data_IF_580383955157
#
_entry.id   IF_580383955157
#
_cell.length_a   1.000
_cell.length_b   1.000
_cell.length_c   1.000
_cell.angle_alpha   90.00
_cell.angle_beta   90.00
_cell.angle_gamma   90.00
#
_symmetry.space_group_name_H-M   'P 1'
#
loop_
_entity.id
_entity.type
_entity.pdbx_description
1 polymer ?
#
# COMPACT_ATOMS: atom_id res chain seq x y z
N UNK A 1 -13.98 -28.92 -11.13
CA UNK A 1 -12.83 -28.55 -12.34
C UNK A 1 -11.37 -28.56 -11.66
N UNK A 2 -10.33 -29.79 -11.78
CA UNK A 2 -9.24 -30.21 -11.26
C UNK A 2 -8.18 -28.70 -11.50
N UNK A 3 -7.61 -28.39 -10.23
CA UNK A 3 -6.80 -27.43 -10.43
C UNK A 3 -5.31 -27.85 -9.27
N UNK A 4 -4.28 -27.96 -9.54
CA UNK A 4 -2.98 -28.34 -9.55
C UNK A 4 -2.34 -28.32 -8.33
N UNK A 5 -1.86 -28.89 -7.61
CA UNK A 5 -0.77 -28.90 -6.99
C UNK A 5 0.62 -29.11 -7.48
N UNK A 6 1.54 -28.27 -7.44
CA UNK A 6 2.43 -28.22 -8.31
C UNK A 6 3.18 -28.71 -7.35
N UNK A 7 3.85 -29.79 -7.38
CA UNK A 7 4.65 -30.25 -6.29
C UNK A 7 6.22 -29.85 -7.24
N UNK A 8 6.91 -29.00 -7.23
CA UNK A 8 8.14 -28.71 -7.47
C UNK A 8 9.57 -29.52 -6.92
N UNK A 9 10.23 -30.16 -7.41
CA UNK A 9 11.58 -31.09 -6.89
C UNK A 9 12.49 -30.41 -6.08
N UNK A 10 12.08 -29.42 -5.27
CA UNK A 10 12.96 -29.20 -4.23
C UNK A 10 12.16 -29.00 -2.90
N UNK A 11 12.78 -28.73 -1.33
CA UNK A 11 12.16 -28.82 0.04
C UNK A 11 10.62 -28.33 -0.35
N UNK A 12 10.04 -29.09 -0.67
CA UNK A 12 8.47 -28.94 -0.08
C UNK A 12 7.62 -27.62 0.05
N UNK A 13 7.76 -26.38 -1.06
CA UNK A 13 6.85 -25.63 -1.03
C UNK A 13 6.05 -25.78 -1.52
N UNK A 14 4.47 -25.72 -1.07
CA UNK A 14 3.51 -26.10 -1.36
C UNK A 14 2.99 -24.65 -1.32
N UNK A 15 2.44 -24.27 -2.82
CA UNK A 15 1.50 -22.96 -2.79
C UNK A 15 0.30 -23.33 -3.06
N UNK A 16 -1.14 -22.92 -1.82
CA UNK A 16 -2.05 -23.67 -2.15
C UNK A 16 -3.34 -21.87 -2.78
N UNK A 17 -3.63 -21.77 -3.77
CA UNK A 17 -4.30 -20.78 -4.14
C UNK A 17 -5.75 -20.83 -3.97
N UNK A 18 -6.73 -20.58 -2.78
CA UNK A 18 -7.39 -20.22 -2.27
C UNK A 18 -8.40 -19.79 -3.45
N UNK A 19 -9.26 -20.00 -4.89
CA UNK A 19 -10.03 -19.69 -5.51
C UNK A 19 -11.28 -20.19 -5.17
N UNK A 20 -12.42 -18.91 -4.78
CA UNK A 20 -13.63 -18.87 -4.63
C UNK A 20 -14.61 -20.37 -4.23
N UNK A 21 -13.63 -20.89 -3.13
CA UNK A 21 -14.22 -21.77 -2.30
C UNK A 21 -15.07 -21.86 -1.03
N UNK A 22 -16.70 -21.83 -1.50
CA UNK A 22 -17.35 -22.16 -0.09
C UNK A 22 -16.30 -22.89 0.76
N UNK A 23 -16.76 -22.11 2.11
CA UNK A 23 -15.45 -22.25 2.74
C UNK A 23 -16.06 -24.12 3.64
N UNK A 24 -16.98 -24.44 3.60
CA UNK A 24 -17.55 -25.66 3.63
C UNK A 24 -16.92 -27.14 3.04
N UNK A 25 -17.29 -26.52 1.47
CA UNK A 25 -16.20 -27.50 0.74
C UNK A 25 -14.87 -27.84 0.69
N UNK A 26 -13.80 -26.65 1.13
CA UNK A 26 -13.10 -26.49 1.33
C UNK A 26 -12.59 -27.53 2.32
N UNK A 27 -13.38 -26.81 3.62
CA UNK A 27 -13.08 -27.56 5.07
C UNK A 27 -13.58 -29.51 4.55
N UNK A 28 -14.39 -29.53 4.30
CA UNK A 28 -14.87 -31.27 4.21
C UNK A 28 -13.85 -31.72 3.23
N UNK A 29 -13.20 -31.59 2.09
CA UNK A 29 -11.94 -31.47 1.22
C UNK A 29 -10.38 -31.80 1.94
N UNK A 30 -10.48 -31.17 2.77
CA UNK A 30 -9.31 -30.87 3.29
C UNK A 30 -9.37 -32.31 4.81
N UNK A 31 -10.80 -31.92 5.41
CA UNK A 31 -10.95 -32.96 6.58
C UNK A 31 -11.28 -34.14 6.16
N UNK A 32 -11.76 -34.71 5.30
CA UNK A 32 -12.45 -35.76 4.51
C UNK A 32 -11.17 -36.89 3.53
N UNK A 33 -10.19 -35.97 3.09
CA UNK A 33 -9.55 -36.65 2.32
C UNK A 33 -8.08 -37.63 3.22
N UNK A 34 -8.02 -38.67 3.58
CA UNK A 34 -6.99 -39.36 4.39
C UNK A 34 -5.93 -38.79 3.63
N UNK A 35 -5.37 -38.39 2.57
CA UNK A 35 -3.88 -38.88 1.83
C UNK A 35 -3.50 -37.26 2.12
N UNK A 36 -4.56 -36.49 1.47
CA UNK A 36 -4.01 -35.17 1.85
C UNK A 36 -3.82 -34.46 3.47
N UNK A 37 -4.81 -35.32 4.39
CA UNK A 37 -4.70 -35.32 5.70
C UNK A 37 -3.13 -35.80 6.05
N UNK A 38 -2.59 -36.58 6.01
CA UNK A 38 -1.48 -37.67 5.62
C UNK A 38 -0.27 -36.39 5.38
N UNK A 39 -0.45 -35.98 3.76
CA UNK A 39 0.39 -34.68 3.43
C UNK A 39 0.98 -33.04 3.69
N UNK A 40 -0.38 -33.27 4.21
CA UNK A 40 -0.45 -32.01 5.30
C UNK A 40 -0.11 -31.92 6.15
N UNK A 41 -0.29 -32.81 7.35
CA UNK A 41 0.40 -33.06 8.65
C UNK A 41 1.71 -33.17 8.33
N UNK A 42 2.85 -34.56 7.72
CA UNK A 42 3.51 -35.02 7.63
C UNK A 42 4.69 -34.06 6.77
N UNK A 43 4.17 -32.91 5.79
CA UNK A 43 4.93 -33.03 4.78
C UNK A 43 5.06 -31.40 4.33
N UNK A 44 4.43 -30.80 4.62
CA UNK A 44 3.92 -29.53 4.42
C UNK A 44 4.49 -28.84 5.25
N UNK A 45 5.79 -27.91 5.36
CA UNK A 45 6.68 -26.96 6.20
C UNK A 45 6.28 -25.64 5.63
N UNK A 46 6.07 -25.21 4.17
CA UNK A 46 5.98 -24.17 3.81
C UNK A 46 4.16 -23.58 2.59
N UNK A 47 3.40 -23.12 3.10
CA UNK A 47 2.56 -22.60 2.79
C UNK A 47 2.03 -21.44 2.28
N UNK A 48 1.77 -21.07 1.51
CA UNK A 48 1.42 -19.51 0.93
C UNK A 48 -0.26 -19.75 0.36
N UNK A 49 -1.09 -19.20 0.81
CA UNK A 49 -2.48 -18.86 1.04
C UNK A 49 -2.77 -17.61 0.13
N UNK A 50 -3.11 -17.45 -1.81
CA UNK A 50 -3.31 -16.38 -1.90
C UNK A 50 -4.86 -15.66 -2.35
N UNK A 51 -5.51 -14.98 -1.99
CA UNK A 51 -6.60 -14.51 -1.84
C UNK A 51 -7.21 -13.86 -3.02
N UNK A 52 -7.58 -14.44 -3.75
CA UNK A 52 -7.79 -13.71 -5.20
C UNK A 52 -8.98 -12.65 -5.38
N UNK A 53 -9.76 -13.12 -4.87
CA UNK A 53 -10.96 -12.36 -5.04
C UNK A 53 -11.34 -11.28 -3.69
N UNK A 54 -11.94 -10.26 -3.86
CA UNK A 54 -12.79 -9.45 -3.24
C UNK A 54 -13.72 -10.09 -2.84
N UNK A 55 -14.42 -10.66 -1.48
CA UNK A 55 -15.69 -11.02 -0.99
C UNK A 55 -16.57 -9.71 -1.15
N UNK A 56 -17.63 -10.11 -1.83
CA UNK A 56 -18.52 -9.65 -1.30
C UNK A 56 -19.48 -9.09 0.57
N UNK A 57 -19.17 -9.90 1.03
CA UNK A 57 -19.21 -9.92 2.32
C UNK A 57 -18.12 -10.01 3.52
N UNK A 58 -18.10 -9.99 4.51
CA UNK A 58 -16.95 -9.91 5.37
C UNK A 58 -16.58 -11.02 5.88
N UNK A 59 -15.34 -11.65 5.35
CA UNK A 59 -14.81 -12.82 5.81
C UNK A 59 -14.25 -13.23 6.68
N UNK A 60 -14.56 -12.47 8.14
CA UNK A 60 -13.83 -12.56 8.95
C UNK A 60 -13.73 -13.93 9.66
N UNK A 61 -15.31 -14.53 10.22
CA UNK A 61 -15.12 -15.78 10.41
C UNK A 61 -14.53 -17.09 9.64
N UNK A 62 -14.84 -16.91 8.61
CA UNK A 62 -14.55 -18.01 7.53
C UNK A 62 -12.68 -17.89 7.48
N UNK A 63 -12.14 -16.83 7.29
CA UNK A 63 -10.55 -16.91 6.81
C UNK A 63 -10.06 -17.41 8.28
N UNK A 64 -10.39 -16.87 9.49
CA UNK A 64 -10.19 -17.66 10.89
C UNK A 64 -10.19 -18.86 10.94
N UNK A 65 -10.90 -19.79 10.26
CA UNK A 65 -11.71 -21.14 10.52
C UNK A 65 -10.27 -22.22 9.87
N UNK A 66 -10.07 -20.85 8.52
CA UNK A 66 -8.96 -21.85 7.72
C UNK A 66 -8.12 -21.48 8.23
N UNK A 67 -7.55 -20.50 8.78
CA UNK A 67 -5.88 -20.28 9.53
C UNK A 67 -5.64 -21.40 10.96
N UNK A 68 -6.58 -21.44 11.66
CA UNK A 68 -6.78 -22.62 12.76
C UNK A 68 -6.50 -23.96 12.14
N UNK A 69 -7.67 -24.07 11.18
CA UNK A 69 -7.65 -25.03 10.56
C UNK A 69 -6.05 -25.61 10.26
N UNK A 70 -5.33 -24.88 9.32
CA UNK A 70 -4.33 -24.95 8.93
C UNK A 70 -2.87 -25.59 9.61
N UNK A 71 -3.04 -24.17 10.73
CA UNK A 71 -2.68 -24.62 11.72
C UNK A 71 -2.34 -26.03 13.19
N UNK A 72 -3.90 -26.66 12.88
CA UNK A 72 -3.78 -27.69 13.39
C UNK A 72 -3.39 -29.04 12.36
N UNK A 73 -3.56 -29.07 11.13
CA UNK A 73 -3.34 -29.82 10.42
C UNK A 73 -2.10 -29.53 10.09
N UNK A 74 -1.20 -29.03 9.84
CA UNK A 74 0.14 -28.73 9.30
C UNK A 74 0.63 -28.53 10.39
N UNK A 75 1.52 -29.90 11.12
CA UNK A 75 2.08 -29.91 12.28
C UNK A 75 3.56 -29.52 11.92
N UNK A 76 4.37 -29.64 10.90
CA UNK A 76 5.10 -29.48 10.44
C UNK A 76 5.70 -27.96 9.64
N UNK A 77 4.22 -27.36 9.96
CA UNK A 77 4.38 -26.06 8.63
C UNK A 77 5.48 -24.61 9.98
N UNK A 78 6.74 -24.28 9.02
CA UNK A 78 7.60 -23.73 9.65
C UNK A 78 7.33 -22.06 8.81
N UNK A 79 6.70 -22.14 7.78
CA UNK A 79 6.55 -20.91 7.27
C UNK A 79 4.63 -21.08 6.56
N UNK A 80 4.32 -19.81 6.86
CA UNK A 80 3.06 -19.60 6.51
C UNK A 80 2.97 -18.16 6.11
N UNK A 81 2.55 -17.95 4.93
CA UNK A 81 2.24 -16.57 3.80
C UNK A 81 0.16 -16.35 3.61
N UNK A 82 -0.14 -15.25 4.13
CA UNK A 82 -1.88 -14.73 3.94
C UNK A 82 -1.40 -13.52 2.62
N UNK A 83 -1.56 -14.15 1.23
CA UNK A 83 -1.44 -13.16 0.18
C UNK A 83 -2.23 -12.20 -0.01
N UNK A 84 -2.80 -11.16 0.72
CA UNK A 84 -3.74 -10.22 -0.82
C UNK A 84 -2.90 -9.12 -0.53
N UNK A 85 -1.59 -8.63 -1.66
CA UNK A 85 -0.81 -7.27 -1.12
C UNK A 85 -0.69 -6.80 -2.40
N UNK A 86 -2.50 -6.09 -2.67
CA UNK A 86 -2.93 -5.46 -3.64
C UNK A 86 -3.57 -4.19 -2.67
N UNK A 87 -2.87 -2.82 -3.08
CA UNK A 87 -2.92 -1.90 -1.87
C UNK A 87 -3.97 -0.94 -2.56
N UNK A 88 -5.48 -1.69 -3.10
CA UNK A 88 -6.95 -0.98 -3.55
C UNK A 88 -7.87 -2.03 -3.17
N UNK A 89 -7.51 -3.03 -2.66
CA UNK A 89 -8.50 -4.41 -2.19
C UNK A 89 -8.75 -3.98 -0.34
N UNK A 90 -9.86 -3.79 -0.16
CA UNK A 90 -10.36 -3.85 1.43
C UNK A 90 -9.67 -5.39 2.15
N UNK A 91 -8.76 -5.19 3.09
CA UNK A 91 -7.86 -6.08 3.20
C UNK A 91 -8.88 -7.02 3.98
N UNK A 92 -8.49 -8.61 3.61
CA UNK A 92 -8.96 -9.96 4.17
C UNK A 92 -8.39 -9.66 5.45
N UNK A 93 -8.79 -9.41 6.92
CA UNK A 93 -8.35 -9.25 8.14
C UNK A 93 -8.77 -10.77 8.54
N UNK A 94 -8.37 -10.86 9.91
CA UNK A 94 -8.11 -11.69 11.08
C UNK A 94 -8.55 -11.00 12.03
N UNK A 95 -9.80 -11.91 12.66
CA UNK A 95 -9.67 -11.64 14.27
C UNK A 95 -9.45 -12.38 14.96
N UNK A 96 -8.34 -12.25 15.84
CA UNK A 96 -7.69 -13.02 17.02
C UNK A 96 -7.09 -13.28 17.91
N UNK A 97 -8.16 -12.15 18.50
CA UNK A 97 -8.75 -11.73 20.03
C UNK A 97 -9.18 -12.96 20.75
N UNK A 98 -9.91 -13.67 20.21
CA UNK A 98 -10.72 -14.71 21.12
C UNK A 98 -10.04 -16.15 20.96
N UNK A 99 -9.13 -16.54 20.45
CA UNK A 99 -8.35 -18.49 20.25
C UNK A 99 -7.34 -18.62 20.43
N UNK A 100 -7.78 -20.13 20.98
CA UNK A 100 -6.53 -21.13 21.55
C UNK A 100 -5.65 -21.97 20.75
N UNK A 101 -5.55 -20.89 19.12
CA UNK A 101 -4.47 -21.76 18.59
C UNK A 101 -2.95 -21.21 18.87
N UNK A 102 -2.31 -22.53 18.76
CA UNK A 102 -0.86 -22.65 18.56
C UNK A 102 -0.07 -23.36 17.77
N UNK A 103 1.29 -22.90 17.42
CA UNK A 103 2.35 -23.54 16.77
C UNK A 103 3.89 -23.64 17.40
N UNK A 104 4.27 -24.80 17.42
CA UNK A 104 5.66 -24.78 18.51
C UNK A 104 6.69 -25.07 16.95
N UNK A 105 6.16 -24.87 15.82
CA UNK A 105 7.20 -25.20 14.38
C UNK A 105 7.29 -23.70 13.64
N UNK A 106 6.33 -23.07 13.37
CA UNK A 106 6.22 -22.24 13.09
C UNK A 106 7.53 -21.03 13.39
N UNK A 107 8.26 -20.60 12.24
CA UNK A 107 9.06 -19.69 12.27
C UNK A 107 8.63 -18.56 11.48
N UNK A 108 8.40 -18.50 10.50
CA UNK A 108 7.64 -17.22 9.57
C UNK A 108 6.61 -17.26 9.24
N UNK A 109 6.00 -15.83 10.11
CA UNK A 109 4.54 -15.40 9.39
C UNK A 109 4.39 -14.66 8.88
N UNK A 110 3.69 -14.31 7.25
CA UNK A 110 3.37 -12.76 7.04
C UNK A 110 1.73 -13.13 6.51
N UNK A 111 0.82 -12.36 7.39
CA UNK A 111 -0.14 -12.03 7.50
C UNK A 111 -0.64 -10.41 7.03
N UNK A 112 -2.41 -10.25 7.32
CA UNK A 112 -2.63 -8.87 6.99
C UNK A 112 -3.93 -9.27 8.36
N UNK A 113 -3.92 -8.08 9.18
CA UNK A 113 -4.94 -7.78 9.71
C UNK A 113 -5.40 -6.95 10.45
N UNK A 114 -6.67 -6.83 10.81
CA UNK A 114 -7.98 -5.80 10.75
C UNK A 114 -7.53 -4.50 11.88
N UNK A 115 -7.04 -5.15 13.20
CA UNK A 115 -6.98 -4.13 14.31
C UNK A 115 -5.20 -3.83 14.70
N UNK A 116 -4.98 -3.15 16.21
CA UNK A 116 -3.90 -3.52 16.42
C UNK A 116 -3.96 -4.44 17.50
N UNK A 117 -4.94 -4.86 18.06
CA UNK A 117 -4.87 -5.75 19.18
C UNK A 117 -4.73 -7.36 18.48
N UNK A 118 -5.40 -7.28 16.99
CA UNK A 118 -4.73 -8.88 16.32
C UNK A 118 -3.17 -9.12 16.61
N UNK A 119 -2.38 -8.29 16.02
CA UNK A 119 -1.38 -8.01 16.09
C UNK A 119 -0.79 -8.48 16.96
N UNK A 120 -1.02 -7.54 18.28
CA UNK A 120 -0.41 -8.11 19.64
C UNK A 120 -1.14 -9.55 20.21
N UNK A 121 -2.26 -10.27 19.68
CA UNK A 121 -2.54 -11.13 19.64
C UNK A 121 -1.61 -12.74 19.16
N UNK A 122 -0.98 -12.15 17.87
CA UNK A 122 0.00 -12.69 17.62
C UNK A 122 1.33 -12.80 18.35
N UNK A 123 1.44 -11.71 18.99
CA UNK A 123 2.74 -11.77 19.74
C UNK A 123 2.20 -12.11 21.65
N UNK A 124 1.47 -13.11 21.75
CA UNK A 124 1.09 -13.32 23.26
C UNK A 124 2.36 -14.28 23.90
N UNK A 125 2.68 -15.13 22.93
CA UNK A 125 3.15 -16.03 22.99
C UNK A 125 3.08 -17.72 22.87
N UNK A 126 1.75 -17.42 21.63
CA UNK A 126 1.17 -18.58 21.18
C UNK A 126 1.84 -18.98 19.88
N UNK A 127 2.70 -18.72 19.52
CA UNK A 127 4.01 -19.11 18.44
C UNK A 127 5.70 -19.09 19.30
N UNK A 128 5.52 -20.19 19.85
CA UNK A 128 6.75 -20.09 20.37
C UNK A 128 8.42 -20.23 19.83
N UNK A 129 8.15 -20.40 18.51
CA UNK A 129 9.34 -20.58 17.54
C UNK A 129 9.43 -19.01 16.96
N UNK A 130 8.54 -18.48 16.60
CA UNK A 130 8.72 -17.12 15.82
C UNK A 130 9.60 -16.67 15.69
N UNK A 131 10.70 -16.79 14.47
CA UNK A 131 11.71 -15.33 14.52
C UNK A 131 11.45 -14.89 12.99
N UNK A 132 10.34 -14.50 12.57
CA UNK A 132 9.84 -13.65 11.38
C UNK A 132 9.00 -13.20 11.38
N UNK A 133 8.23 -12.42 11.51
CA UNK A 133 6.99 -11.80 11.35
C UNK A 133 6.57 -10.79 10.49
N UNK A 134 5.69 -10.72 9.52
CA UNK A 134 5.39 -9.74 8.54
C UNK A 134 4.29 -9.33 8.30
N UNK A 135 3.87 -8.24 9.31
CA UNK A 135 2.02 -7.69 8.98
C UNK A 135 1.80 -6.33 8.18
N UNK A 136 1.19 -6.35 7.66
CA UNK A 136 0.01 -5.65 7.20
C UNK A 136 -1.22 -5.24 7.98
N UNK A 137 -1.44 -4.28 8.21
CA UNK A 137 -2.34 -3.43 9.72
C UNK A 137 -3.12 -2.22 8.63
N UNK A 138 -4.56 -3.10 8.44
CA UNK A 138 -5.69 -1.82 8.01
C UNK A 138 -5.98 -0.95 9.08
N UNK A 139 -6.01 -0.77 10.06
CA UNK A 139 -6.65 0.13 10.88
C UNK A 139 -5.79 -0.06 12.27
N UNK A 140 -4.82 0.85 12.67
CA UNK A 140 -4.60 1.06 13.68
C UNK A 140 -4.98 1.57 14.82
N UNK A 141 -6.05 1.06 15.40
CA UNK A 141 -6.95 1.75 16.64
C UNK A 141 -6.87 0.61 17.33
N UNK A 142 -6.85 0.69 18.93
CA UNK A 142 -6.77 -0.21 19.96
C UNK A 142 -8.80 -0.23 20.89
N UNK A 143 -8.99 -1.51 20.76
CA UNK A 143 -10.47 -1.77 21.45
C UNK A 143 -10.04 -2.35 23.02
N UNK A 144 -8.82 -2.07 23.04
CA UNK A 144 -8.51 -3.17 24.68
C UNK A 144 -8.33 -2.55 25.60
N UNK A 145 -8.26 -1.78 26.62
CA UNK A 145 -6.93 -1.62 27.46
C UNK A 145 -6.15 -2.46 28.20
N UNK A 146 -6.79 -3.82 27.80
CA UNK A 146 -6.11 -4.90 28.41
C UNK A 146 -5.19 -5.72 27.47
N UNK A 147 -4.08 -5.44 27.25
CA UNK A 147 -2.67 -6.33 26.77
C UNK A 147 -1.98 -5.79 27.75
N UNK A 148 -1.99 -7.02 28.48
CA UNK A 148 -0.41 -7.30 29.52
C UNK A 148 1.12 -7.22 28.21
N UNK A 149 1.33 -5.98 28.19
CA UNK A 149 2.11 -4.84 28.05
C UNK A 149 3.98 -5.31 28.40
N UNK A 150 3.34 -6.15 29.53
CA UNK A 150 4.79 -6.52 30.35
C UNK A 150 5.86 -7.83 29.14
N UNK A 151 5.00 -8.64 28.62
CA UNK A 151 6.04 -9.86 27.80
C UNK A 151 6.93 -9.32 27.32
N UNK A 152 8.20 -9.75 27.17
CA UNK A 152 9.33 -9.70 26.33
C UNK A 152 8.78 -10.62 25.26
N UNK A 153 9.40 -10.72 23.85
CA UNK A 153 9.59 -10.94 23.22
C UNK A 153 10.66 -11.86 22.44
N UNK A 154 11.30 -12.25 23.05
CA UNK A 154 12.85 -12.94 22.96
C UNK A 154 13.39 -13.58 21.56
N UNK A 155 12.29 -14.33 20.96
CA UNK A 155 12.69 -14.89 19.74
C UNK A 155 12.89 -14.41 18.53
N UNK A 156 11.64 -12.75 18.20
CA UNK A 156 11.62 -12.38 17.45
C UNK A 156 13.04 -11.69 17.24
N UNK A 157 13.55 -12.20 15.57
CA UNK A 157 15.03 -11.65 15.11
C UNK A 157 14.61 -10.77 13.58
N UNK A 158 12.93 -10.76 12.78
CA UNK A 158 12.56 -9.79 11.96
C UNK A 158 11.35 -9.90 11.94
N UNK A 159 10.50 -8.06 12.22
CA UNK A 159 9.46 -7.55 12.18
C UNK A 159 9.24 -6.57 11.15
N UNK A 160 7.92 -6.85 10.07
CA UNK A 160 8.00 -6.01 9.32
C UNK A 160 6.18 -5.48 9.70
N UNK A 161 6.33 -4.15 9.96
CA UNK A 161 5.08 -3.41 10.33
C UNK A 161 4.54 -2.79 8.91
N UNK A 162 3.81 -3.11 8.42
CA UNK A 162 3.04 -1.44 6.84
C UNK A 162 1.74 -1.62 7.67
N UNK A 163 1.46 -0.46 7.81
CA UNK A 163 0.19 0.33 7.74
C UNK A 163 -0.16 1.19 7.15
N UNK A 164 -1.64 1.58 6.59
CA UNK A 164 -2.23 1.71 5.59
C UNK A 164 -3.91 1.99 6.24
N UNK A 165 -4.38 2.46 6.57
CA UNK A 165 -4.23 4.33 6.76
C UNK A 165 -3.39 4.96 7.67
N UNK A 166 -3.88 6.35 7.84
CA UNK A 166 -3.06 7.11 8.78
C UNK A 166 -3.38 6.47 10.34
N UNK A 167 -2.55 6.25 10.99
CA UNK A 167 -2.47 6.10 12.73
C UNK A 167 -2.26 7.34 13.46
N UNK A 168 -2.59 7.50 14.82
CA UNK A 168 -2.86 9.20 15.93
C UNK A 168 -1.46 8.35 16.48
N UNK A 169 -1.52 6.73 16.91
CA UNK A 169 -1.09 5.85 17.60
C UNK A 169 0.48 5.57 17.62
N UNK A 170 1.16 6.39 17.32
CA UNK A 170 2.38 5.98 16.60
C UNK A 170 3.14 5.76 18.79
N UNK A 171 3.03 6.98 19.36
CA UNK A 171 3.52 7.22 20.55
C UNK A 171 3.11 6.55 21.51
N UNK A 172 1.42 5.74 21.30
CA UNK A 172 1.14 4.86 22.40
C UNK A 172 0.84 3.35 22.08
N UNK A 173 1.35 2.65 20.45
CA UNK A 173 0.98 1.13 20.42
C UNK A 173 2.04 1.27 19.44
N UNK A 174 2.80 1.73 18.72
CA UNK A 174 3.94 1.31 17.95
C UNK A 174 5.43 1.32 18.91
N UNK A 175 5.41 2.46 19.50
CA UNK A 175 6.50 2.63 20.26
C UNK A 175 6.99 2.00 21.51
N UNK A 176 5.67 0.81 22.09
CA UNK A 176 5.68 0.33 22.88
C UNK A 176 6.09 -1.24 22.95
N UNK A 177 5.46 -1.56 21.77
CA UNK A 177 5.78 -2.44 21.30
C UNK A 177 6.81 -2.89 20.67
N UNK A 178 7.80 -1.96 19.64
CA UNK A 178 8.87 -2.16 19.23
C UNK A 178 9.65 -1.86 20.80
N UNK A 179 9.53 -1.77 21.64
CA UNK A 179 11.15 -1.50 22.81
C UNK A 179 11.06 -2.92 23.22
N UNK A 180 9.39 -3.78 23.15
CA UNK A 180 9.46 -5.00 23.73
C UNK A 180 10.52 -5.99 22.45
N UNK A 181 10.50 -5.77 21.43
CA UNK A 181 11.35 -6.54 20.64
C UNK A 181 13.20 -6.44 21.06
N UNK A 182 13.48 -6.54 22.21
CA UNK A 182 15.28 -6.06 22.07
C UNK A 182 15.45 -7.39 21.52
N UNK A 183 15.54 -8.58 20.75
CA UNK A 183 16.41 -9.06 20.19
C UNK A 183 16.24 -8.80 18.58
N UNK A 184 15.31 -8.04 18.26
CA UNK A 184 15.02 -7.62 17.03
C UNK A 184 16.54 -7.18 16.16
N UNK A 185 16.91 -8.11 15.04
CA UNK A 185 18.06 -8.11 14.02
C UNK A 185 17.67 -7.06 12.99
N UNK A 186 16.66 -7.42 12.34
CA UNK A 186 15.95 -6.69 11.26
C UNK A 186 14.49 -6.23 11.51
N UNK A 187 14.53 -4.70 10.96
CA UNK A 187 13.25 -3.69 11.28
C UNK A 187 12.96 -3.32 10.19
N UNK A 188 11.31 -3.61 9.40
CA UNK A 188 11.01 -2.81 8.31
C UNK A 188 9.71 -2.24 9.20
N UNK A 189 9.42 -0.73 8.73
CA UNK A 189 8.65 0.06 9.14
C UNK A 189 8.15 0.97 7.97
N UNK A 190 7.08 0.67 7.74
CA UNK A 190 5.85 1.42 6.65
C UNK A 190 4.85 2.15 7.61
N UNK A 191 4.71 3.05 7.67
CA UNK A 191 3.68 3.73 8.76
C UNK A 191 3.43 4.84 8.11
N UNK A 192 2.04 5.21 8.21
CA UNK A 192 1.36 6.65 7.70
C UNK A 192 0.92 7.03 9.45
N UNK A 193 1.64 8.49 9.74
CA UNK A 193 1.31 8.80 10.93
C UNK A 193 0.38 9.89 11.08
N UNK A 194 -0.71 10.73 12.18
CA UNK A 194 -1.18 11.75 11.84
C UNK A 194 -0.56 12.15 12.77
N UNK A 195 -0.17 13.33 13.27
CA UNK A 195 0.32 13.92 14.63
C UNK A 195 -0.45 15.21 14.95
N UNK A 196 -1.19 15.27 15.92
CA UNK A 196 -2.22 16.68 16.49
C UNK A 196 -1.62 17.98 17.34
N UNK A 197 -0.59 17.50 18.12
CA UNK A 197 0.49 18.09 18.59
C UNK A 197 2.07 17.81 19.00
N UNK A 198 2.60 17.37 18.13
CA UNK A 198 4.27 17.68 17.85
C UNK A 198 4.55 17.49 16.63
N UNK A 199 5.54 17.75 16.04
CA UNK A 199 6.48 17.99 15.18
C UNK A 199 6.60 16.98 14.10
N UNK A 200 7.30 16.79 13.29
CA UNK A 200 7.60 15.18 11.83
C UNK A 200 8.31 14.57 13.12
N UNK A 201 8.06 13.23 12.99
CA UNK A 201 9.06 12.17 13.66
C UNK A 201 10.68 12.44 12.43
N UNK A 202 11.36 12.82 13.18
CA UNK A 202 13.07 13.34 12.74
C UNK A 202 14.16 12.01 12.75
N UNK A 203 15.26 11.98 12.45
CA UNK A 203 16.47 11.14 12.66
C UNK A 203 16.60 10.63 14.43
N UNK A 204 16.36 11.93 15.37
CA UNK A 204 16.78 11.90 16.68
C UNK A 204 15.30 11.41 17.27
N UNK A 205 14.58 11.77 17.15
CA UNK A 205 13.02 10.71 17.54
C UNK A 205 12.93 9.45 17.32
N UNK A 206 13.35 8.95 16.04
CA UNK A 206 12.89 7.50 15.67
C UNK A 206 14.67 6.90 16.35
N UNK A 207 15.96 7.49 16.53
CA UNK A 207 17.07 7.01 17.19
C UNK A 207 16.44 6.89 18.91
N UNK A 208 15.71 7.56 19.32
CA UNK A 208 15.21 7.85 20.93
C UNK A 208 14.23 7.04 21.13
N UNK A 209 13.16 6.91 20.20
CA UNK A 209 11.89 6.46 20.47
C UNK A 209 12.25 4.51 20.02
N UNK A 210 13.25 4.09 18.87
CA UNK A 210 13.09 2.93 18.58
C UNK A 210 14.18 2.24 18.72
N UNK A 211 15.72 3.05 18.32
CA UNK A 211 16.81 1.98 18.24
C UNK A 211 17.51 2.57 19.33
N UNK A 212 17.55 3.25 20.83
CA UNK A 212 17.64 2.82 21.74
C UNK A 212 17.86 1.64 22.20
N UNK A 213 16.27 1.39 22.48
CA UNK A 213 16.22 -0.24 22.73
C UNK A 213 16.31 -1.25 21.94
N UNK A 214 16.73 -1.31 20.64
CA UNK A 214 16.81 -2.29 20.17
C UNK A 214 18.43 -2.53 19.71
N UNK A 215 19.02 -3.02 20.66
CA UNK A 215 20.86 -2.55 20.64
C UNK A 215 21.05 -3.78 19.58
N UNK A 216 20.43 -5.26 19.19
CA UNK A 216 20.81 -6.00 18.28
C UNK A 216 20.49 -5.33 16.45
N UNK A 217 19.56 -4.49 16.77
CA UNK A 217 18.93 -3.65 15.59
C UNK A 217 20.22 -3.71 14.35
N UNK A 218 20.87 -4.80 13.23
CA UNK A 218 21.70 -4.53 12.49
C UNK A 218 21.16 -3.79 10.92
N UNK A 219 19.88 -4.18 10.38
CA UNK A 219 19.17 -3.73 9.70
C UNK A 219 17.86 -3.06 10.05
N UNK A 220 17.65 -1.49 9.61
CA UNK A 220 16.76 -1.05 9.55
C UNK A 220 16.18 -0.06 8.72
N UNK A 221 15.00 -0.56 8.02
CA UNK A 221 14.68 -0.50 7.11
C UNK A 221 12.84 0.83 7.09
N UNK A 222 12.68 1.48 6.63
CA UNK A 222 11.82 2.57 6.65
C UNK A 222 10.95 3.36 5.59
N UNK A 223 9.85 4.00 5.52
CA UNK A 223 8.92 4.49 5.24
C UNK A 223 7.74 5.21 6.10
N UNK A 224 8.34 6.48 6.40
CA UNK A 224 7.29 7.04 7.19
C UNK A 224 6.86 8.25 6.68
N UNK A 225 5.70 8.24 6.64
CA UNK A 225 4.73 9.69 6.10
C UNK A 225 4.15 10.10 7.56
N UNK A 226 4.41 11.33 7.78
CA UNK A 226 4.05 11.80 9.16
C UNK A 226 2.67 12.97 8.38
N UNK A 227 1.89 13.11 8.32
CA UNK A 227 0.99 14.48 8.36
C UNK A 227 0.38 15.15 9.79
N UNK A 228 1.25 16.21 10.01
CA UNK A 228 0.55 17.30 10.99
C UNK A 228 -0.69 18.55 10.66
N UNK A 229 -1.35 17.62 12.35
CA UNK A 229 -2.64 18.84 12.34
C UNK A 229 -2.30 20.05 12.34
N UNK A 230 -3.17 20.83 11.22
CA UNK A 230 -3.27 21.91 11.35
C UNK A 230 -3.36 23.18 12.33
N UNK A 231 -4.32 22.48 13.14
CA UNK A 231 -4.62 22.90 14.06
C UNK A 231 -3.22 23.87 15.25
N UNK A 232 -1.79 23.36 14.95
CA UNK A 232 -0.51 23.88 15.71
C UNK A 232 -0.08 24.99 14.73
N UNK A 233 -0.63 26.43 14.32
CA UNK A 233 -0.06 26.81 13.91
C UNK A 233 1.48 27.49 14.00
N UNK A 234 1.38 26.92 15.27
CA UNK A 234 2.84 27.61 16.02
C UNK A 234 4.19 26.35 16.13
N UNK A 235 3.90 25.53 15.12
CA UNK A 235 5.02 24.47 14.89
C UNK A 235 6.38 25.08 14.10
N UNK A 236 7.61 24.89 14.22
CA UNK A 236 8.56 25.38 13.17
C UNK A 236 8.67 24.32 12.42
N UNK A 237 8.84 23.86 11.31
CA UNK A 237 9.23 23.00 10.46
C UNK A 237 10.33 22.83 9.89
N UNK A 238 11.79 21.42 10.53
CA UNK A 238 12.40 21.63 10.09
C UNK A 238 12.62 21.11 8.64
N UNK A 239 13.71 21.86 7.66
CA UNK A 239 13.56 21.63 6.31
C UNK A 239 14.04 19.92 6.34
N UNK A 240 14.44 20.02 4.36
CA UNK A 240 13.81 18.47 4.18
C UNK A 240 15.53 18.53 4.60
N UNK A 241 17.08 19.24 4.59
CA UNK A 241 18.30 19.34 4.73
C UNK A 241 18.59 18.74 6.24
N UNK A 242 17.68 19.43 7.07
CA UNK A 242 17.73 19.15 8.56
C UNK A 242 17.40 17.96 9.05
N UNK A 243 16.28 17.12 8.32
CA UNK A 243 16.05 15.69 8.64
C UNK A 243 17.39 14.94 8.01
N UNK A 244 17.56 15.36 6.77
CA UNK A 244 18.85 14.13 6.36
C UNK A 244 19.56 14.64 6.98
N UNK A 245 19.82 15.67 7.70
CA UNK A 245 21.16 16.15 8.79
C UNK A 245 21.26 15.24 10.10
N UNK A 246 19.81 14.92 10.29
CA UNK A 246 19.79 14.44 11.81
C UNK A 246 20.22 12.87 11.36
N UNK A 247 19.91 12.05 10.68
CA UNK A 247 19.97 11.11 10.14
C UNK A 247 21.41 10.23 9.75
N UNK A 248 22.21 11.01 9.29
CA UNK A 248 23.64 11.34 8.97
C UNK A 248 24.01 11.75 10.68
N UNK A 249 24.28 11.96 11.51
CA UNK A 249 24.57 12.24 12.89
C UNK A 249 24.36 11.02 13.35
N UNK A 250 23.64 10.39 13.10
CA UNK A 250 23.44 8.93 13.77
C UNK A 250 23.66 7.77 12.98
N UNK A 251 24.53 7.85 12.10
CA UNK A 251 25.21 6.85 11.19
C UNK A 251 24.12 5.76 10.42
N UNK A 252 23.35 6.45 10.22
CA UNK A 252 22.25 5.83 9.27
C UNK A 252 22.14 6.06 7.69
N UNK A 253 23.18 6.61 7.53
CA UNK A 253 23.53 6.73 5.57
C UNK A 253 22.29 8.00 4.80
N UNK A 254 22.37 8.21 3.83
CA UNK A 254 21.45 8.80 3.52
C UNK A 254 20.18 8.62 3.21
N UNK A 255 18.98 9.77 3.70
CA UNK A 255 17.81 9.12 3.83
C UNK A 255 16.67 10.47 2.77
N UNK A 256 16.84 9.66 2.31
CA UNK A 256 15.08 10.72 0.63
C UNK A 256 14.16 11.16 1.78
N UNK A 257 14.28 12.66 1.56
CA UNK A 257 13.61 13.46 2.28
C UNK A 257 12.52 14.02 1.28
N UNK A 258 10.94 14.23 1.75
CA UNK A 258 10.12 15.38 0.63
C UNK A 258 9.35 16.08 1.66
N UNK A 259 8.92 17.35 1.46
CA UNK A 259 7.84 17.82 2.67
C UNK A 259 7.27 18.62 1.68
N UNK A 260 5.83 18.45 2.14
CA UNK A 260 4.15 18.75 1.17
C UNK A 260 4.01 19.83 1.81
N UNK A 261 3.35 20.71 1.28
CA UNK A 261 2.88 21.77 1.74
C UNK A 261 1.52 22.21 1.52
N UNK A 262 0.56 21.85 1.52
CA UNK A 262 -0.80 22.35 1.66
C UNK A 262 -1.04 24.18 1.85
N UNK A 263 -0.56 24.85 0.89
CA UNK A 263 -0.78 26.14 1.60
C UNK A 263 -1.84 26.52 1.51
N UNK A 264 -2.06 27.82 2.38
CA UNK A 264 -3.82 28.42 2.41
C UNK A 264 -4.66 28.63 1.59
N UNK A 265 -3.77 29.37 0.77
CA UNK A 265 -4.01 29.66 -0.94
C UNK A 265 -4.75 28.78 -1.46
N UNK A 266 -5.14 27.28 -1.45
CA UNK A 266 -5.28 26.18 -2.42
C UNK A 266 -6.38 25.68 -1.03
N UNK A 267 -7.07 26.43 0.23
CA UNK A 267 -8.38 25.71 1.24
C UNK A 267 -9.55 26.58 0.72
N UNK A 268 -9.54 28.13 0.20
CA UNK A 268 -10.58 29.13 -0.11
C UNK A 268 -11.27 28.07 -1.56
N UNK A 269 -10.75 27.38 -2.29
CA UNK A 269 -11.22 26.61 -2.98
C UNK A 269 -11.38 25.54 -2.84
N UNK A 270 -11.37 24.87 -1.65
CA UNK A 270 -11.96 23.44 -0.81
C UNK A 270 -13.13 22.71 -0.88
N UNK A 271 -13.95 22.36 -2.10
CA UNK A 271 -14.62 21.47 -2.08
C UNK A 271 -14.03 20.76 -0.86
N UNK A 272 -15.60 20.20 -0.05
CA UNK A 272 -15.47 19.46 1.15
C UNK A 272 -15.44 17.52 0.87
N UNK A 273 -15.41 17.34 -0.24
CA UNK A 273 -15.20 16.02 -0.52
C UNK A 273 -13.69 15.00 -1.23
N UNK A 274 -12.98 15.92 -1.68
CA UNK A 274 -11.60 15.16 -2.36
C UNK A 274 -10.87 14.46 -1.28
N UNK A 275 -10.42 15.55 -0.02
CA UNK A 275 -9.65 14.64 0.72
C UNK A 275 -10.49 15.13 1.90
N UNK A 276 -10.24 13.60 3.06
CA UNK A 276 -10.55 13.46 4.55
C UNK A 276 -10.14 15.41 4.69
N UNK A 277 -10.81 15.49 6.43
CA UNK A 277 -10.31 16.72 6.59
C UNK A 277 -8.59 16.75 7.47
N UNK A 278 -8.36 15.49 8.09
CA UNK A 278 -6.91 14.68 8.43
C UNK A 278 -5.50 15.03 7.28
N UNK A 279 -6.02 16.04 5.92
CA UNK A 279 -5.24 15.39 4.64
C UNK A 279 -4.90 17.62 4.60
N UNK A 280 -5.87 18.14 4.87
CA UNK A 280 -5.78 19.23 5.13
C UNK A 280 -4.03 19.85 5.12
N UNK A 281 -3.34 19.02 5.70
CA UNK A 281 -2.06 19.71 6.57
C UNK A 281 -0.62 18.96 6.39
N UNK A 282 0.45 19.95 6.82
CA UNK A 282 1.61 19.27 6.61
C UNK A 282 1.99 18.16 6.02
N UNK A 283 2.79 17.53 5.16
CA UNK A 283 3.20 15.95 5.27
C UNK A 283 4.61 16.09 5.19
N UNK A 284 5.21 15.32 5.61
CA UNK A 284 6.56 14.92 5.73
C UNK A 284 6.95 12.93 5.51
N UNK A 285 7.87 12.74 3.82
CA UNK A 285 7.37 11.50 3.44
C UNK A 285 9.32 11.01 3.88
N UNK A 286 9.77 10.28 4.44
CA UNK A 286 11.25 9.64 4.47
C UNK A 286 11.26 8.15 4.39
N UNK A 287 12.63 8.23 3.63
CA UNK A 287 12.96 6.97 3.22
C UNK A 287 14.73 5.97 3.80
N UNK A 288 14.70 4.95 3.89
CA UNK A 288 15.85 4.65 4.03
C UNK A 288 15.63 2.99 4.12
N UNK A 289 16.47 2.67 3.07
CA UNK A 289 17.14 3.18 2.11
C UNK A 289 15.92 3.00 1.23
N UNK A 290 16.04 4.16 0.07
CA UNK A 290 15.19 4.35 -0.86
C UNK A 290 14.33 3.33 -1.68
N UNK A 291 13.21 2.52 -0.72
CA UNK A 291 13.05 1.52 -1.24
C UNK A 291 11.28 1.58 -1.78
N UNK A 292 10.43 2.77 -1.21
CA UNK A 292 9.22 2.95 -1.59
C UNK A 292 8.27 2.62 -2.98
N UNK A 293 7.57 1.83 -2.83
CA UNK A 293 7.03 1.58 -3.82
C UNK A 293 6.18 1.97 -4.79
N UNK A 294 5.43 3.01 -4.00
CA UNK A 294 4.10 3.95 -3.89
C UNK A 294 4.38 5.17 -2.67
N UNK A 295 4.00 6.18 -4.08
CA UNK A 295 3.88 7.49 -3.63
C UNK A 295 2.52 7.96 -2.97
N UNK A 296 2.13 8.39 -2.29
CA UNK A 296 1.19 9.09 -2.08
C UNK A 296 1.00 10.27 -1.79
N UNK A 297 -0.32 11.27 -2.33
CA UNK A 297 -0.51 12.64 -2.01
C UNK A 297 0.70 13.58 -2.74
N UNK A 298 1.36 13.33 -3.50
CA UNK A 298 1.69 13.92 -4.63
C UNK A 298 1.04 15.81 -4.82
N UNK A 299 1.74 16.77 -4.53
CA UNK A 299 1.08 17.90 -4.83
C UNK A 299 2.26 18.68 -5.24
N UNK A 300 1.90 20.07 -6.08
CA UNK A 300 2.02 21.22 -7.19
C UNK A 300 3.67 21.70 -6.15
N UNK A 301 3.69 21.20 -4.67
CA UNK A 301 4.62 21.68 -4.34
C UNK A 301 6.00 20.55 -4.54
N UNK A 302 6.08 19.56 -5.00
CA UNK A 302 7.02 18.52 -5.77
C UNK A 302 8.29 19.18 -6.72
N UNK A 303 9.08 19.16 -6.34
CA UNK A 303 10.64 19.71 -6.65
C UNK A 303 11.00 19.38 -7.84
N UNK A 304 10.46 17.71 -7.74
CA UNK A 304 11.29 16.46 -8.40
C UNK A 304 12.11 15.68 -7.65
N UNK A 305 13.17 15.12 -8.40
CA UNK A 305 14.54 14.26 -7.71
C UNK A 305 13.76 12.69 -8.12
N UNK A 306 14.55 11.71 -8.76
CA UNK A 306 15.23 10.47 -8.64
C UNK A 306 14.10 9.31 -8.09
N UNK A 307 13.61 8.93 -8.00
CA UNK A 307 12.68 7.67 -7.00
C UNK A 307 12.47 6.53 -7.95
N UNK A 308 13.57 5.93 -7.92
CA UNK A 308 13.73 4.66 -8.96
C UNK A 308 12.94 3.34 -8.47
N UNK A 309 12.52 3.07 -7.41
CA UNK A 309 11.25 2.57 -7.02
C UNK A 309 10.23 2.57 -6.89
N UNK A 310 9.55 3.44 -7.12
CA UNK A 310 8.50 4.21 -7.25
C UNK A 310 7.91 3.61 -8.39
N UNK A 311 6.55 2.66 -8.14
CA UNK A 311 6.03 2.35 -9.43
C UNK A 311 4.69 2.14 -9.39
N UNK A 312 3.76 3.31 -8.27
CA UNK A 312 2.23 3.66 -8.22
C UNK A 312 2.25 4.87 -7.38
N UNK A 313 1.87 5.83 -8.14
CA UNK A 313 1.84 7.61 -7.51
C UNK A 313 0.32 7.75 -7.18
N UNK A 314 -0.02 8.12 -6.66
CA UNK A 314 -1.63 9.11 -6.15
C UNK A 314 -1.35 10.70 -5.97
N UNK A 315 -1.55 11.38 -7.18
CA UNK A 315 -1.37 12.47 -6.88
C UNK A 315 -2.86 13.47 -6.44
N UNK A 316 -2.59 14.55 -5.53
CA UNK A 316 -3.81 15.51 -5.40
C UNK A 316 -3.27 16.76 -4.89
N UNK A 317 -4.28 17.90 -5.42
CA UNK A 317 -3.96 19.23 -4.88
C UNK A 317 -5.07 19.90 -5.85
N UNK A 318 -5.18 21.01 -5.14
CA UNK A 318 -6.68 22.03 -5.08
C UNK A 318 -6.09 23.40 -6.09
N UNK A 319 -4.85 23.03 -6.71
CA UNK A 319 -4.02 23.70 -7.93
C UNK A 319 -4.00 22.89 -9.19
N UNK A 320 -4.22 23.30 -10.22
CA UNK A 320 -4.29 22.28 -11.29
C UNK A 320 -3.03 21.62 -11.47
N UNK A 321 -2.65 20.55 -12.03
CA UNK A 321 -1.47 20.44 -12.45
C UNK A 321 -1.23 20.49 -14.17
N UNK A 322 -0.43 21.08 -13.80
CA UNK A 322 0.07 21.77 -15.35
C UNK A 322 1.21 20.54 -16.20
N UNK A 323 0.74 21.23 -17.50
CA UNK A 323 1.97 20.29 -18.67
C UNK A 323 3.56 19.84 -17.58
N UNK A 324 3.62 20.71 -17.56
CA UNK A 324 5.33 21.19 -17.03
C UNK A 324 5.28 20.27 -15.91
N UNK A 325 4.31 20.03 -14.69
CA UNK A 325 4.17 19.52 -13.82
C UNK A 325 5.16 18.21 -13.84
N UNK A 326 3.61 17.22 -14.99
CA UNK A 326 3.34 15.98 -15.51
C UNK A 326 5.04 15.43 -16.07
N UNK A 327 5.69 16.23 -16.46
CA UNK A 327 7.18 16.08 -16.84
C UNK A 327 8.11 16.27 -16.33
N UNK A 328 8.00 16.73 -14.68
CA UNK A 328 8.67 16.68 -13.78
C UNK A 328 8.40 15.19 -13.18
N UNK A 329 7.08 15.15 -13.13
CA UNK A 329 6.61 13.62 -12.60
C UNK A 329 7.58 12.28 -13.11
N UNK A 330 7.56 12.66 -15.35
CA UNK A 330 7.92 11.53 -15.72
C UNK A 330 9.31 11.19 -15.79
N UNK A 331 10.34 12.48 -14.82
CA UNK A 331 11.81 12.50 -15.05
C UNK A 331 11.83 11.45 -13.23
N UNK A 332 10.91 12.30 -12.97
CA UNK A 332 11.25 11.56 -11.37
C UNK A 332 11.13 10.46 -11.20
N UNK A 333 10.07 9.68 -11.78
CA UNK A 333 9.34 8.37 -12.12
C UNK A 333 9.69 7.42 -12.93
N UNK A 334 11.42 6.97 -12.64
CA UNK A 334 11.34 6.25 -14.22
C UNK A 334 10.44 5.26 -14.70
N UNK A 335 10.55 4.17 -13.64
CA UNK A 335 9.72 2.83 -13.38
C UNK A 335 8.20 2.91 -13.10
N UNK A 336 7.55 4.30 -13.16
CA UNK A 336 5.88 4.24 -12.86
C UNK A 336 4.82 3.36 -13.81
N UNK A 337 4.34 2.44 -12.79
CA UNK A 337 3.40 1.42 -13.37
C UNK A 337 1.70 2.13 -13.09
N UNK A 338 1.72 2.77 -12.17
CA UNK A 338 0.67 2.72 -11.43
C UNK A 338 0.18 4.56 -11.28
N UNK A 339 -0.64 5.40 -11.98
CA UNK A 339 -1.01 6.62 -11.52
C UNK A 339 -2.64 7.13 -11.23
N UNK A 340 -2.71 7.98 -10.12
CA UNK A 340 -4.21 8.05 -9.82
C UNK A 340 -4.11 9.42 -10.23
N UNK A 341 -4.69 10.36 -10.70
CA UNK A 341 -5.34 11.72 -10.10
C UNK A 341 -6.13 12.11 -9.65
N UNK A 342 -6.11 12.74 -8.34
CA UNK A 342 -7.35 13.36 -7.68
C UNK A 342 -7.27 14.71 -7.70
N UNK A 343 -7.28 15.55 -8.83
CA UNK A 343 -7.95 16.70 -8.78
C UNK A 343 -8.69 17.39 -10.32
N UNK A 344 -10.04 18.05 -9.65
CA UNK A 344 -11.32 18.62 -10.21
C UNK A 344 -11.07 20.06 -11.34
N UNK A 345 -9.31 20.15 -11.15
CA UNK A 345 -9.57 21.65 -11.28
C UNK A 345 -8.67 21.54 -13.00
N UNK A 346 -9.11 22.59 -13.87
CA UNK A 346 -8.83 23.01 -14.88
C UNK A 346 -7.63 22.98 -14.95
N UNK A 347 -6.86 22.47 -16.59
CA UNK A 347 -5.10 23.02 -16.60
C UNK A 347 -5.68 24.57 -17.17
N UNK A 348 -4.78 25.10 -16.90
CA UNK A 348 -4.54 26.62 -17.41
C UNK A 348 -4.16 27.00 -18.73
N UNK A 349 -2.79 26.31 -18.56
CA UNK A 349 -1.62 26.97 -19.85
C UNK A 349 -1.34 25.51 -21.32
N UNK A 350 -2.34 25.21 -21.63
CA UNK A 350 -2.86 24.22 -21.86
C UNK A 350 -1.84 24.00 -23.41
N UNK A 351 -1.60 25.27 -23.81
CA UNK A 351 -1.45 25.81 -25.49
C UNK A 351 0.40 25.99 -25.50
N UNK A 352 0.85 26.04 -24.06
CA UNK A 352 2.41 26.18 -24.51
C UNK A 352 3.06 25.95 -24.59
N UNK A 353 3.90 25.13 -26.04
CA UNK A 353 5.18 24.82 -26.62
C UNK A 353 5.79 23.52 -25.55
N UNK A 354 4.43 22.34 -25.87
CA UNK A 354 4.52 21.29 -25.44
C UNK A 354 5.49 20.34 -25.81
N UNK A 355 6.53 19.82 -25.03
CA UNK A 355 7.37 18.94 -25.25
C UNK A 355 6.70 17.73 -24.60
N UNK A 356 6.99 16.61 -25.68
CA UNK A 356 6.05 15.15 -25.72
C UNK A 356 6.46 14.62 -24.13
N UNK A 357 5.41 14.44 -23.48
CA UNK A 357 6.11 13.68 -22.02
C UNK A 357 5.66 12.44 -22.42
N UNK A 358 6.91 11.34 -21.90
CA UNK A 358 6.86 9.75 -22.16
C UNK A 358 6.69 9.23 -20.65
N UNK A 359 5.62 8.61 -20.38
CA UNK A 359 5.55 8.01 -19.14
C UNK A 359 5.59 6.17 -19.90
N UNK A 360 6.92 5.64 -19.95
CA UNK A 360 7.46 4.61 -20.67
C UNK A 360 6.89 3.06 -20.32
N UNK A 361 6.21 3.04 -18.85
CA UNK A 361 6.05 2.12 -18.11
C UNK A 361 4.70 1.96 -17.64
N UNK A 362 3.72 3.26 -17.58
CA UNK A 362 2.49 3.40 -16.94
C UNK A 362 1.43 2.37 -17.91
N UNK A 363 1.11 1.67 -16.71
CA UNK A 363 -0.03 0.10 -16.83
C UNK A 363 -1.46 0.63 -17.20
N UNK A 364 -1.46 1.11 -15.55
CA UNK A 364 -2.87 1.63 -15.22
C UNK A 364 -3.03 3.07 -15.10
N UNK A 365 -4.28 3.52 -15.40
CA UNK A 365 -4.41 5.47 -14.65
C UNK A 365 -5.31 5.77 -14.56
N UNK A 366 -5.37 6.24 -13.35
CA UNK A 366 -6.73 6.38 -12.61
C UNK A 366 -7.56 8.10 -13.12
N UNK A 367 -8.55 8.48 -13.39
CA UNK A 367 -8.72 9.88 -14.03
C UNK A 367 -10.23 9.66 -13.70
N UNK A 368 -10.90 8.55 -12.69
CA UNK A 368 -11.98 9.11 -11.93
C UNK A 368 -12.30 10.28 -11.66
N UNK A 369 -11.12 10.44 -10.22
CA UNK A 369 -11.27 11.75 -9.83
C UNK A 369 -11.09 13.10 -10.11
N UNK A 370 -10.39 13.13 -11.68
CA UNK A 370 -9.95 14.16 -12.49
C UNK A 370 -10.60 14.90 -13.25
N UNK A 371 -10.27 16.16 -13.28
CA UNK A 371 -10.76 17.28 -14.64
C UNK A 371 -10.79 16.55 -15.95
N UNK A 372 -11.77 16.76 -17.03
CA UNK A 372 -11.27 16.17 -18.35
C UNK A 372 -9.96 16.84 -18.96
N UNK A 373 -9.67 17.75 -18.51
CA UNK A 373 -8.29 18.20 -19.19
C UNK A 373 -6.85 17.03 -18.74
N UNK A 374 -7.20 16.73 -17.91
CA UNK A 374 -6.21 15.55 -17.57
C UNK A 374 -6.41 14.58 -18.57
N UNK A 375 -7.36 13.89 -18.51
CA UNK A 375 -7.74 13.13 -20.00
C UNK A 375 -7.22 13.30 -21.53
N UNK A 376 -7.15 14.67 -21.67
CA UNK A 376 -6.82 14.88 -22.78
C UNK A 376 -5.19 15.10 -22.73
N UNK A 377 -4.65 15.66 -21.49
CA UNK A 377 -3.09 15.57 -21.14
C UNK A 377 -2.61 13.95 -21.36
N UNK A 378 -3.07 13.36 -20.93
CA UNK A 378 -2.88 11.66 -20.91
C UNK A 378 -3.41 11.10 -22.68
N UNK A 379 -4.12 11.38 -23.20
CA UNK A 379 -4.86 10.91 -24.24
C UNK A 379 -4.67 11.10 -25.38
N UNK A 380 -3.95 11.96 -25.52
CA UNK A 380 -3.99 12.94 -26.86
C UNK A 380 -2.24 12.18 -26.99
N UNK A 381 -1.88 11.94 -27.70
CA UNK A 381 -0.60 11.11 -28.10
C UNK A 381 0.29 12.14 -28.41
N UNK A 382 -0.18 13.52 -29.00
CA UNK A 382 0.51 14.56 -29.24
C UNK A 382 1.52 15.37 -27.93
N UNK A 383 0.72 14.98 -26.68
CA UNK A 383 0.81 15.63 -25.80
C UNK A 383 2.00 14.82 -24.56
N UNK A 384 0.91 13.70 -24.53
CA UNK A 384 1.59 12.33 -23.52
C UNK A 384 1.61 10.97 -24.64
N UNK A 385 3.07 10.58 -24.51
CA UNK A 385 3.40 9.27 -25.29
C UNK A 385 3.39 8.15 -24.10
N UNK A 386 2.46 7.20 -23.98
CA UNK A 386 1.90 6.17 -23.20
C UNK A 386 2.01 4.69 -23.88
N UNK A 387 3.65 4.36 -24.26
CA UNK A 387 3.07 3.08 -24.24
C UNK A 387 2.84 1.38 -24.41
N UNK A 388 2.65 1.78 -23.17
CA UNK A 388 2.58 0.59 -22.50
C UNK A 388 1.26 0.36 -21.00
N UNK A 389 -0.09 1.84 -21.54
CA UNK A 389 -1.32 2.09 -21.22
C UNK A 389 -1.92 0.74 -21.62
N UNK A 390 -3.14 0.09 -20.52
CA UNK A 390 -3.50 -0.82 -21.21
C UNK A 390 -5.12 -0.98 -20.06
N UNK A 391 -4.89 -0.15 -18.86
CA UNK A 391 -5.69 0.38 -18.15
C UNK A 391 -6.18 1.33 -17.95
N UNK A 392 -7.45 2.01 -18.28
CA UNK A 392 -8.32 3.55 -18.28
C UNK A 392 -9.47 3.03 -17.04
N UNK A 393 -9.41 4.01 -15.75
CA UNK A 393 -10.30 4.10 -15.26
C UNK A 393 -11.16 5.60 -15.38
N UNK A 394 -11.85 6.10 -15.62
CA UNK A 394 -12.31 7.60 -16.46
C UNK A 394 -13.83 7.92 -16.19
N UNK A 395 -14.13 8.65 -15.89
CA UNK A 395 -15.75 9.28 -16.33
C UNK A 395 -16.24 9.07 -17.82
N UNK A 396 -17.33 9.01 -18.16
CA UNK A 396 -17.92 8.82 -19.33
C UNK A 396 -18.13 10.25 -20.19
N UNK A 397 -18.48 10.74 -18.83
CA UNK A 397 -18.25 12.30 -20.01
C UNK A 397 -17.09 13.39 -20.36
N UNK A 398 -16.18 12.50 -18.93
CA UNK A 398 -14.86 13.25 -19.51
C UNK A 398 -14.47 12.21 -21.06
N UNK A 399 -14.64 11.35 -20.82
CA UNK A 399 -14.09 10.37 -22.14
C UNK A 399 -14.58 11.00 -23.74
N UNK A 400 -15.95 11.18 -23.63
CA UNK A 400 -16.57 11.79 -24.51
C UNK A 400 -16.12 12.93 -25.16
N UNK A 401 -15.83 13.96 -24.12
CA UNK A 401 -15.59 15.37 -24.08
C UNK A 401 -13.58 15.16 -24.92
N UNK A 402 -12.98 14.76 -24.50
CA UNK A 402 -11.45 14.57 -24.59
C UNK A 402 -11.55 13.72 -26.71
N UNK A 403 -12.57 12.78 -26.52
CA UNK A 403 -12.92 12.40 -28.15
C UNK A 403 -13.74 12.72 -28.62
N UNK A 404 -14.56 13.79 -28.49
CA UNK A 404 -15.25 14.58 -29.15
C UNK A 404 -16.22 13.48 -29.72
N UNK A 405 -16.62 12.93 -28.84
CA UNK A 405 -18.01 11.60 -28.71
C UNK A 405 -17.33 11.01 -29.80
N UNK A 406 -16.05 10.31 -30.14
CA UNK A 406 -15.24 9.56 -30.13
C UNK A 406 -14.91 9.67 -31.86
N UNK A 407 -14.69 10.96 -32.30
CA UNK A 407 -14.65 11.47 -33.77
C UNK A 407 -13.03 12.23 -34.15
N UNK A 408 -12.26 11.85 -32.58
CA UNK A 408 -11.14 12.79 -32.62
C UNK A 408 -9.69 11.99 -32.97
N UNK A 409 -9.17 11.70 -33.58
CA UNK A 409 -8.41 10.76 -34.28
C UNK A 409 -7.14 10.88 -33.30
N UNK A 410 -6.95 12.02 -33.20
CA UNK A 410 -5.51 11.92 -31.48
C UNK A 410 -5.78 11.23 -30.83
N UNK A 411 -7.02 10.68 -30.22
CA UNK A 411 -6.70 10.28 -28.59
C UNK A 411 -6.52 8.92 -29.25
N UNK A 412 -7.55 8.60 -30.59
CA UNK A 412 -7.96 6.89 -30.68
C UNK A 412 -6.35 5.89 -30.75
N UNK A 413 -5.29 6.61 -31.09
CA UNK A 413 -4.45 5.43 -31.02
C UNK A 413 -3.84 5.12 -29.36
N UNK A 414 -3.96 5.90 -28.38
CA UNK A 414 -3.80 5.96 -27.38
C UNK A 414 -4.93 4.45 -26.82
N UNK A 415 -6.31 5.01 -26.82
CA UNK A 415 -6.99 3.99 -26.74
C UNK A 415 -6.79 2.80 -26.88
N UNK A 416 -7.35 2.74 -28.55
CA UNK A 416 -6.77 1.61 -29.07
C UNK A 416 -6.14 0.25 -28.63
N UNK A 417 -4.91 0.61 -27.92
CA UNK A 417 -4.32 -0.34 -27.12
C UNK A 417 -4.78 -1.10 -25.71
N UNK A 418 -5.60 -0.45 -25.19
CA UNK A 418 -6.45 -0.71 -23.90
C UNK A 418 -7.21 -1.77 -23.93
N UNK A 419 -6.77 -3.04 -22.67
CA UNK A 419 -7.78 -4.33 -22.69
C UNK A 419 -8.28 -4.03 -21.57
N UNK A 420 -8.26 -2.86 -20.64
CA UNK A 420 -9.31 -2.64 -19.74
C UNK A 420 -10.04 -1.46 -19.97
N UNK A 421 -11.21 -1.13 -19.68
CA UNK A 421 -11.61 0.34 -19.99
C UNK A 421 -12.51 0.07 -18.35
N UNK A 422 -12.26 0.83 -17.44
CA UNK A 422 -13.52 1.06 -15.85
C UNK A 422 -14.29 2.54 -16.17
N UNK A 423 -15.37 2.26 -16.42
CA UNK A 423 -16.34 3.39 -15.69
C UNK A 423 -17.10 3.33 -14.97
N UNK A 424 -17.65 3.80 -14.50
CA UNK A 424 -17.88 3.48 -12.80
C UNK A 424 -19.52 4.10 -13.13
N UNK A 425 -20.20 4.54 -14.28
CA UNK A 425 -21.68 4.78 -14.11
C UNK A 425 -22.34 4.26 -15.67
N UNK A 426 -23.44 3.92 -15.86
CA UNK A 426 -23.99 3.02 -16.59
C UNK A 426 -24.26 4.16 -18.01
N UNK A 427 -23.43 3.19 -19.11
CA UNK A 427 -23.68 4.07 -20.72
C UNK A 427 -24.45 3.07 -21.68
N UNK A 428 -24.22 3.92 -22.58
CA UNK A 428 -24.20 2.89 -23.93
C UNK A 428 -23.72 3.47 -24.78
N UNK A 429 -22.63 2.13 -25.07
CA UNK A 429 -21.73 2.34 -26.41
C UNK A 429 -22.40 3.00 -27.02
N UNK A 430 -21.67 4.13 -28.03
CA UNK A 430 -21.76 5.24 -29.15
C UNK A 430 -21.07 4.13 -30.73
N UNK A 431 -21.97 4.21 -31.76
CA UNK A 431 -21.18 3.75 -32.72
C UNK A 431 -20.02 3.80 -33.44
N UNK A 432 -19.19 4.65 -32.81
CA UNK A 432 -17.49 4.34 -32.73
C UNK A 432 -16.34 3.99 -31.75
N UNK A 433 -17.42 3.72 -30.83
CA UNK A 433 -16.47 3.18 -29.68
C UNK A 433 -15.92 2.32 -29.80
N UNK A 434 -16.57 1.30 -30.45
CA UNK A 434 -15.64 -0.26 -30.41
C UNK A 434 -14.45 -0.05 -31.70
N UNK A 435 -14.56 1.21 -32.39
CA UNK A 435 -13.15 1.77 -33.25
C UNK A 435 -12.26 2.41 -32.51
N UNK A 436 -12.70 2.88 -31.45
CA UNK A 436 -11.61 3.26 -30.26
C UNK A 436 -10.86 3.06 -29.22
N UNK A 437 -11.75 1.36 -28.79
CA UNK A 437 -11.65 0.50 -28.16
C UNK A 437 -11.44 -0.92 -28.67
N UNK A 438 -10.57 -1.69 -29.52
CA UNK A 438 -10.99 -2.77 -29.92
C UNK A 438 -10.60 -4.05 -29.61
N UNK A 439 -9.92 -4.15 -28.35
CA UNK A 439 -9.60 -4.36 -27.81
C UNK A 439 -10.64 -5.24 -26.16
N UNK A 440 -11.25 -4.21 -26.09
CA UNK A 440 -12.22 -4.77 -25.09
C UNK A 440 -13.30 -5.49 -25.37
#
# INVERSE_FOLDING_TARGET
MERVLHTNNYPQLYSITLMDFSDEALFNYLTNNTILRKLLNEQITCLTIDVKNKPKEPFSETLWVTFTLILSLCKQLSKLSFCQFDNRSTFCTFDLSSTNFKSSTLTELKINVETFDDCLSLLDGRFNCLSTLIINIEIISCTSGTIDNTKKLPKLKHFSLISYPHTFLYDNLIIPLLQRMINLEELILHLSIIRSNKNYIDGIQLYDDILIYLPRLNKFTFNIYTNVDKKNVGIVFSSNEDIQRSFKRKEYGSVASHIEIFTRENQDKCHNYSLPYEFKSRCHIYSLPHQFRTYHFLNNSFQGGIFVNVQSLVMTDFCPFEHNFFKTISQSFPLLKKMDIMNKEPQKDKQKSLSLIKFSYLIYLDLQSAHADYAEQFLVDKYCHLPCLLNLNIHYESLVLVTNNFTKDATRLTCSKLTSLRINEPFVPPKNFYQYFPLL
#
